data_IF_336384742571
#
_entry.id   IF_336384742571
#
_cell.length_a   1.000
_cell.length_b   1.000
_cell.length_c   1.000
_cell.angle_alpha   90.00
_cell.angle_beta   90.00
_cell.angle_gamma   90.00
#
_symmetry.space_group_name_H-M   'P 1'
#
loop_
_entity.id
_entity.type
_entity.pdbx_description
1 polymer ?
#
# COMPACT_ATOMS: atom_id res chain seq x y z
N UNK A 1 8.85 -8.09 -7.96
CA UNK A 1 9.62 -7.09 -6.75
C UNK A 1 9.20 -7.85 -5.45
N UNK A 2 9.97 -8.15 -4.84
CA UNK A 2 10.30 -8.86 -3.63
C UNK A 2 10.22 -8.16 -2.29
N UNK A 3 10.27 -6.62 -2.25
CA UNK A 3 9.77 -6.03 -1.37
C UNK A 3 8.87 -5.67 -1.14
N UNK A 4 7.61 -5.36 -2.15
CA UNK A 4 6.39 -5.04 -1.89
C UNK A 4 5.90 -6.56 -1.31
N UNK A 5 6.00 -7.51 -1.49
CA UNK A 5 5.02 -8.92 -0.87
C UNK A 5 5.58 -8.91 0.45
N UNK A 6 6.86 -8.47 0.98
CA UNK A 6 7.45 -8.36 1.77
C UNK A 6 6.84 -7.43 3.04
N UNK A 7 6.42 -6.30 2.58
CA UNK A 7 5.51 -5.32 3.31
C UNK A 7 3.80 -5.71 3.47
N UNK A 8 3.55 -6.34 2.15
CA UNK A 8 2.17 -7.46 1.99
C UNK A 8 2.37 -8.53 3.65
N UNK A 9 3.22 -9.03 3.63
CA UNK A 9 3.18 -10.27 4.59
C UNK A 9 3.15 -9.66 5.82
N UNK A 10 4.15 -8.43 6.65
CA UNK A 10 4.27 -7.88 7.40
C UNK A 10 2.81 -7.51 7.77
N UNK A 11 2.22 -6.58 7.11
CA UNK A 11 0.69 -6.28 7.14
C UNK A 11 -0.48 -7.07 7.57
N UNK A 12 -0.95 -8.28 7.28
CA UNK A 12 -1.35 -9.50 6.94
C UNK A 12 -0.70 -10.04 8.52
N UNK A 13 0.91 -9.90 8.68
CA UNK A 13 0.85 -10.71 10.44
C UNK A 13 0.36 -9.29 11.65
N UNK A 14 0.12 -8.19 10.95
CA UNK A 14 -0.42 -7.12 11.84
C UNK A 14 -1.53 -7.34 11.84
N UNK A 15 -2.56 -7.82 10.91
CA UNK A 15 -3.62 -8.04 11.52
C UNK A 15 -4.59 -8.81 11.84
N UNK A 16 -3.61 -10.38 11.83
CA UNK A 16 -3.77 -11.47 12.16
C UNK A 16 -3.50 -11.24 14.07
N UNK A 17 -2.31 -10.21 14.55
CA UNK A 17 -1.79 -10.01 15.57
C UNK A 17 -2.60 -9.16 16.51
N UNK A 18 -3.73 -8.64 16.02
CA UNK A 18 -4.51 -7.13 16.21
C UNK A 18 -6.04 -8.23 16.39
N UNK A 19 -6.35 -9.50 16.15
CA UNK A 19 -7.51 -10.62 16.03
C UNK A 19 -7.20 -10.70 17.33
N UNK A 20 -5.91 -11.29 17.18
CA UNK A 20 -5.50 -12.32 18.68
C UNK A 20 -5.13 -10.95 19.92
N UNK A 21 -5.20 -9.97 19.95
CA UNK A 21 -4.75 -8.93 20.57
C UNK A 21 -6.01 -8.66 21.84
N UNK A 22 -5.64 -9.15 22.84
CA UNK A 22 -6.04 -9.16 24.38
C UNK A 22 -7.01 -8.17 24.83
N UNK A 23 -6.47 -7.23 24.38
CA UNK A 23 -7.12 -5.52 24.99
C UNK A 23 -7.21 -4.70 23.30
N UNK A 24 -8.23 -3.49 23.57
CA UNK A 24 -8.07 -2.87 22.32
C UNK A 24 -7.08 -2.18 22.23
N UNK A 25 -6.27 -1.07 23.44
CA UNK A 25 -4.64 -0.56 23.31
C UNK A 25 -4.18 -1.15 22.09
N UNK A 26 -3.78 -2.78 22.41
CA UNK A 26 -2.83 -3.49 21.35
C UNK A 26 -3.44 -3.66 20.24
N UNK A 27 -4.56 -4.30 19.85
CA UNK A 27 -5.30 -4.35 18.76
C UNK A 27 -5.29 -3.11 18.34
N UNK A 28 -5.54 -2.39 18.20
CA UNK A 28 -5.21 -0.43 17.37
C UNK A 28 -3.96 -0.32 17.19
N UNK A 29 -2.79 -0.77 18.05
CA UNK A 29 -1.27 -1.05 17.63
C UNK A 29 -0.91 -1.44 16.42
N UNK A 30 -1.62 -2.45 16.38
CA UNK A 30 -1.52 -3.55 15.28
C UNK A 30 -1.92 -3.25 13.98
N UNK A 31 -3.38 -2.94 14.01
CA UNK A 31 -4.14 -2.06 13.02
C UNK A 31 -3.46 -0.59 12.25
N UNK A 32 -2.90 0.17 13.05
CA UNK A 32 -2.10 1.18 12.97
C UNK A 32 -0.75 0.95 12.11
N UNK A 33 0.18 -0.56 12.39
CA UNK A 33 0.78 -0.91 11.89
C UNK A 33 0.67 -1.76 10.59
N UNK A 34 -0.28 -2.21 10.66
CA UNK A 34 -1.10 -2.95 9.28
C UNK A 34 -0.93 -2.21 7.96
N UNK A 35 -1.32 -0.45 8.65
CA UNK A 35 -1.63 -0.01 7.35
C UNK A 35 -1.03 0.82 7.03
N UNK A 36 0.33 1.04 7.98
CA UNK A 36 1.45 1.56 7.31
C UNK A 36 2.14 0.98 6.64
N UNK A 37 2.68 -0.49 6.99
CA UNK A 37 2.71 -1.77 5.96
C UNK A 37 2.07 -1.81 4.52
N UNK A 38 0.38 -1.80 4.54
CA UNK A 38 -0.24 -1.27 3.14
C UNK A 38 0.63 0.03 2.51
N UNK A 39 0.20 0.88 3.17
CA UNK A 39 0.84 2.35 2.43
C UNK A 39 2.30 2.05 2.02
N UNK A 40 3.79 1.27 2.74
CA UNK A 40 4.77 1.08 2.06
C UNK A 40 4.81 0.06 0.47
N UNK A 41 3.81 -0.66 0.43
CA UNK A 41 3.73 -1.87 -0.49
C UNK A 41 2.68 -1.21 -1.34
N UNK A 42 2.13 -0.29 -1.20
CA UNK A 42 1.73 0.96 -2.29
C UNK A 42 2.30 1.44 -3.00
N UNK A 43 2.87 2.42 -1.69
CA UNK A 43 4.36 3.24 -2.26
C UNK A 43 5.69 2.56 -3.19
N UNK A 44 6.06 1.41 -2.83
CA UNK A 44 6.72 0.75 -3.38
C UNK A 44 6.20 -0.28 -5.41
N UNK A 45 5.17 -0.18 -5.09
CA UNK A 45 4.43 -0.30 -6.35
C UNK A 45 4.30 0.64 -7.10
N UNK A 46 4.72 1.91 -6.91
CA UNK A 46 4.05 2.72 -7.44
C UNK A 46 5.68 3.88 -7.81
N UNK A 47 6.82 2.91 -6.94
CA UNK A 47 8.00 3.12 -7.78
C UNK A 47 8.43 2.50 -8.54
N UNK A 48 7.92 0.92 -8.34
CA UNK A 48 8.44 0.02 -8.85
C UNK A 48 7.26 0.32 -10.74
N UNK A 49 6.80 1.32 -10.93
CA UNK A 49 5.73 1.80 -12.50
C UNK A 49 5.31 0.62 -12.33
N UNK A 50 4.40 -0.20 -11.16
CA UNK A 50 3.11 -1.11 -11.30
C UNK A 50 1.92 -0.04 -11.18
N UNK A 51 1.95 0.51 -10.64
CA UNK A 51 0.96 1.92 -10.28
C UNK A 51 1.08 2.86 -11.26
N UNK A 52 0.38 3.85 -12.28
CA UNK A 52 0.82 4.89 -12.93
C UNK A 52 0.16 5.78 -11.57
N UNK A 53 1.20 7.21 -11.69
CA UNK A 53 1.10 8.24 -11.12
C UNK A 53 -0.30 8.89 -11.37
N UNK A 54 -1.15 8.67 -10.41
CA UNK A 54 -2.56 9.81 -10.58
C UNK A 54 -2.33 11.22 -10.48
N UNK A 55 -2.12 11.36 -11.69
CA UNK A 55 -1.85 12.59 -12.44
C UNK A 55 -0.98 12.99 -13.72
N UNK A 56 -1.27 11.89 -14.78
CA UNK A 56 -0.66 12.91 -16.12
C UNK A 56 -2.29 12.68 -16.76
N UNK A 57 -2.86 14.19 -16.61
CA UNK A 57 -3.85 13.44 -17.74
C UNK A 57 -2.53 13.55 -19.92
N UNK A 58 -3.23 12.40 -19.91
CA UNK A 58 -2.56 11.73 -21.27
C UNK A 58 -2.11 13.18 -22.32
N UNK A 59 -1.57 13.08 -22.53
CA UNK A 59 -0.66 14.20 -23.46
C UNK A 59 -0.74 13.58 -25.07
N UNK A 60 -1.48 12.23 -25.36
CA UNK A 60 -1.90 11.37 -26.30
C UNK A 60 -3.10 12.37 -26.49
N UNK A 61 -4.37 13.18 -25.83
CA UNK A 61 -5.10 13.22 -25.66
C UNK A 61 -5.19 14.86 -26.70
N UNK A 62 -3.89 15.30 -26.91
CA UNK A 62 -3.63 16.57 -27.23
C UNK A 62 -3.19 16.80 -28.61
N UNK A 63 -3.17 15.65 -29.69
CA UNK A 63 -2.71 15.96 -30.77
C UNK A 63 -3.66 15.32 -31.80
N UNK A 64 -5.27 15.26 -31.02
CA UNK A 64 -6.09 15.49 -32.13
C UNK A 64 -6.90 16.82 -32.59
N UNK A 65 -5.83 17.66 -33.14
CA UNK A 65 -6.31 19.02 -33.84
C UNK A 65 -5.59 19.72 -34.99
N UNK A 66 -5.39 19.11 -36.41
CA UNK A 66 -5.69 19.37 -37.50
C UNK A 66 -5.12 18.76 -38.16
#
# INVERSE_FOLDING_TARGET
MYRTREYLECAENCAQLAEQARTAPAARRYQRMEAAWRALAEEQQWLDGEIPPVGRPNSSALHSHS
#
